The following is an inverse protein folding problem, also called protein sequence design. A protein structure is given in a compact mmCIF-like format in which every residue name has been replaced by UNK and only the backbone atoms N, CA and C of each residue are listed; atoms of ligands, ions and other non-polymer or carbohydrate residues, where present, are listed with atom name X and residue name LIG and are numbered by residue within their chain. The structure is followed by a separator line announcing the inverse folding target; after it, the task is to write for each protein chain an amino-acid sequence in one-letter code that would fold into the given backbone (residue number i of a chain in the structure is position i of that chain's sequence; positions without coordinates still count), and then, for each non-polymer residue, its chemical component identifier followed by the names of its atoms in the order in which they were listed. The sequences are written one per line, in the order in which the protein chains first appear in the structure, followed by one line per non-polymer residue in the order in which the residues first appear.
data_IF_391064849394
#
_entry.id   IF_391064849394
#
_cell.length_a   1.000
_cell.length_b   1.000
_cell.length_c   1.000
_cell.angle_alpha   90.00
_cell.angle_beta   90.00
_cell.angle_gamma   90.00
#
_symmetry.space_group_name_H-M   'P 1'
#
loop_
_entity.id
_entity.type
_entity.pdbx_description
1 polymer ?
#
# COMPACT_ATOMS: atom_id res chain seq x y z
N UNK A 1 2.79 -27.49 -37.95
CA UNK A 1 2.80 -27.35 -36.29
C UNK A 1 1.24 -28.11 -36.27
N UNK A 2 1.40 -29.80 -35.90
CA UNK A 2 0.19 -30.25 -35.85
C UNK A 2 -0.13 -30.15 -34.70
N UNK A 3 -2.02 -29.93 -34.76
CA UNK A 3 -2.64 -29.94 -33.95
C UNK A 3 -3.27 -31.32 -33.72
N UNK A 4 -3.05 -32.08 -32.93
CA UNK A 4 -3.16 -33.18 -32.67
C UNK A 4 -4.85 -32.78 -31.94
N UNK A 5 -5.47 -34.49 -32.16
CA UNK A 5 -7.02 -34.41 -32.01
C UNK A 5 -7.30 -34.49 -30.32
N UNK A 6 -8.23 -34.01 -30.19
CA UNK A 6 -8.89 -33.33 -28.71
C UNK A 6 -8.48 -34.52 -27.79
N UNK A 7 -7.57 -34.69 -27.15
CA UNK A 7 -7.46 -35.15 -25.64
C UNK A 7 -7.31 -33.58 -24.53
N UNK A 8 -8.21 -33.84 -23.82
CA UNK A 8 -8.12 -32.63 -22.35
C UNK A 8 -6.63 -33.14 -21.60
N UNK A 9 -6.65 -32.27 -21.50
CA UNK A 9 -5.06 -32.29 -21.12
C UNK A 9 -4.90 -32.50 -19.97
N UNK A 10 -3.54 -33.21 -19.78
CA UNK A 10 -3.39 -34.30 -18.82
C UNK A 10 -3.62 -33.66 -16.71
N UNK A 11 -3.65 -34.18 -16.03
CA UNK A 11 -4.20 -33.48 -14.77
C UNK A 11 -2.48 -32.17 -14.46
N UNK A 12 -1.66 -32.96 -14.76
CA UNK A 12 -0.17 -32.53 -15.07
C UNK A 12 0.03 -30.97 -15.75
N UNK A 13 -0.60 -30.98 -16.90
CA UNK A 13 -0.38 -29.91 -18.02
C UNK A 13 -1.80 -28.86 -17.38
N UNK A 14 -2.63 -29.15 -16.72
CA UNK A 14 -3.46 -28.06 -16.04
C UNK A 14 -3.12 -27.79 -14.76
N UNK A 15 -2.13 -28.71 -14.23
CA UNK A 15 -1.73 -27.68 -13.15
C UNK A 15 -0.67 -26.85 -13.30
N UNK A 16 0.08 -27.18 -13.90
CA UNK A 16 1.18 -26.71 -14.84
C UNK A 16 0.60 -24.97 -15.23
N UNK A 17 -0.27 -25.09 -16.27
CA UNK A 17 -1.04 -24.19 -16.64
C UNK A 17 -1.58 -23.32 -15.65
N UNK A 18 -2.15 -23.96 -14.83
CA UNK A 18 -3.34 -23.14 -13.85
C UNK A 18 -2.16 -22.30 -12.93
N UNK A 19 -0.53 -22.66 -12.31
CA UNK A 19 -0.11 -22.31 -11.68
C UNK A 19 0.75 -20.89 -12.47
N UNK A 20 1.01 -21.02 -13.91
CA UNK A 20 1.57 -20.26 -15.07
C UNK A 20 0.69 -19.00 -14.88
N UNK A 21 -0.92 -19.44 -15.09
CA UNK A 21 -1.73 -18.29 -15.24
C UNK A 21 -1.89 -17.73 -13.84
N UNK A 22 -1.56 -17.99 -12.63
CA UNK A 22 -1.72 -17.87 -11.64
C UNK A 22 -0.62 -16.81 -11.24
N UNK A 23 0.62 -16.94 -11.77
CA UNK A 23 1.63 -16.03 -11.92
C UNK A 23 1.45 -14.73 -12.64
N UNK A 24 0.96 -15.24 -13.91
CA UNK A 24 0.81 -14.02 -14.71
C UNK A 24 -0.24 -12.88 -13.88
N UNK A 25 -1.31 -13.72 -13.69
CA UNK A 25 -1.96 -12.76 -12.58
C UNK A 25 -1.67 -11.98 -11.69
N UNK A 26 -0.62 -12.58 -11.03
CA UNK A 26 0.00 -11.56 -9.90
C UNK A 26 1.00 -10.79 -10.44
N UNK A 27 1.42 -11.00 -11.61
CA UNK A 27 2.52 -9.98 -11.93
C UNK A 27 1.81 -8.47 -12.34
N UNK A 28 0.72 -9.19 -13.63
CA UNK A 28 -0.22 -8.14 -13.66
C UNK A 28 -0.90 -6.87 -12.23
N UNK A 29 -1.17 -8.24 -11.27
CA UNK A 29 -1.56 -7.27 -10.17
C UNK A 29 -0.41 -6.42 -9.50
N UNK A 30 0.87 -7.03 -9.31
CA UNK A 30 1.35 -6.13 -8.85
C UNK A 30 2.98 -5.77 -9.17
N UNK A 31 2.85 -4.61 -10.23
CA UNK A 31 3.89 -4.08 -11.32
C UNK A 31 4.99 -3.72 -10.26
N UNK A 32 6.16 -3.59 -10.59
CA UNK A 32 7.40 -2.64 -9.71
C UNK A 32 6.75 -1.38 -9.66
N UNK A 33 7.23 -0.53 -8.60
CA UNK A 33 6.77 0.98 -8.42
C UNK A 33 8.36 1.42 -8.63
N UNK A 34 8.10 2.97 -8.79
CA UNK A 34 9.24 3.55 -8.13
C UNK A 34 9.87 3.66 -6.86
N UNK A 35 10.79 3.84 -6.76
CA UNK A 35 11.28 3.89 -5.50
C UNK A 35 10.89 5.26 -4.59
N UNK A 36 10.81 6.22 -5.48
CA UNK A 36 10.51 7.53 -4.48
C UNK A 36 9.07 7.21 -4.43
N UNK A 37 7.86 6.36 -4.42
CA UNK A 37 6.88 6.11 -4.15
C UNK A 37 6.37 6.26 -2.73
N UNK A 38 7.41 5.36 -2.08
CA UNK A 38 6.69 4.27 -1.29
C UNK A 38 7.56 5.76 -0.06
N UNK A 39 8.56 6.60 -0.56
CA UNK A 39 9.23 7.58 0.30
C UNK A 39 8.43 8.65 0.28
N UNK A 40 7.35 9.18 -0.57
CA UNK A 40 6.59 10.05 -0.99
C UNK A 40 5.17 9.98 0.06
N UNK A 41 5.01 8.35 -0.09
CA UNK A 41 3.37 8.00 0.54
C UNK A 41 3.72 7.77 1.92
N UNK A 42 5.31 7.22 2.32
CA UNK A 42 5.74 7.59 3.66
C UNK A 42 5.60 8.93 4.18
N UNK A 43 5.90 9.46 3.68
CA UNK A 43 5.93 11.39 3.93
C UNK A 43 4.61 11.48 4.19
N UNK A 44 3.85 11.89 3.24
CA UNK A 44 2.37 11.98 3.60
C UNK A 44 1.48 10.90 4.56
N UNK A 45 1.90 9.92 4.69
CA UNK A 45 1.23 9.62 5.95
C UNK A 45 1.54 9.79 7.42
N UNK A 46 2.75 10.26 7.38
CA UNK A 46 3.60 10.86 8.30
C UNK A 46 3.19 11.87 8.43
N UNK A 47 2.71 12.67 7.50
CA UNK A 47 2.24 13.97 7.77
C UNK A 47 0.79 14.40 8.37
N UNK A 48 0.18 13.07 8.40
CA UNK A 48 -1.09 13.13 9.11
C UNK A 48 -1.18 13.03 10.20
N UNK A 49 -0.26 12.09 10.89
CA UNK A 49 0.25 11.84 12.53
C UNK A 49 1.07 13.42 13.03
N UNK A 50 1.81 14.22 11.69
CA UNK A 50 2.13 15.53 12.47
C UNK A 50 1.42 16.82 12.33
N UNK A 51 0.13 16.49 11.33
CA UNK A 51 -0.54 17.60 11.22
C UNK A 51 -1.04 17.75 12.71
N UNK A 52 -1.52 16.38 13.43
CA UNK A 52 -2.86 16.52 15.00
C UNK A 52 -1.66 17.74 15.56
N UNK A 53 -0.52 18.18 15.96
CA UNK A 53 0.25 18.99 16.54
C UNK A 53 -0.46 20.64 15.97
N UNK A 54 -0.45 20.76 14.79
CA UNK A 54 -1.02 22.03 15.02
C UNK A 54 -2.27 22.59 15.54
N UNK A 55 -2.48 23.99 15.33
CA UNK A 55 -4.24 24.57 16.07
C UNK A 55 -5.22 23.80 15.18
N UNK A 56 -6.28 23.69 16.13
CA UNK A 56 -7.48 22.97 15.15
C UNK A 56 -7.63 23.16 14.15
N UNK A 57 -7.71 24.13 13.27
CA UNK A 57 -8.27 24.76 12.30
C UNK A 57 -7.40 24.30 11.00
N UNK A 58 -5.93 24.33 11.53
CA UNK A 58 -4.90 23.85 10.48
C UNK A 58 -4.61 22.28 10.57
N UNK A 59 -4.89 22.01 11.59
CA UNK A 59 -5.01 20.49 12.05
C UNK A 59 -5.33 19.55 10.85
N UNK A 60 -7.11 19.94 10.72
CA UNK A 60 -8.00 19.48 10.03
C UNK A 60 -7.41 19.99 8.29
N UNK A 61 -7.41 20.79 8.31
CA UNK A 61 -6.99 21.36 7.17
C UNK A 61 -5.95 20.91 6.25
N UNK A 62 -4.64 20.48 7.46
CA UNK A 62 -3.52 19.47 6.81
C UNK A 62 -3.65 18.49 6.80
N UNK A 63 -4.27 17.91 7.67
CA UNK A 63 -4.34 16.22 7.61
C UNK A 63 -5.68 15.93 6.47
N UNK A 64 -6.51 16.71 5.97
CA UNK A 64 -7.44 16.19 4.79
C UNK A 64 -6.47 16.76 3.73
N UNK A 65 -5.69 17.43 3.53
CA UNK A 65 -5.07 17.80 2.21
C UNK A 65 -3.63 16.60 1.71
N UNK A 66 -2.81 16.49 3.06
CA UNK A 66 -2.38 14.94 3.50
C UNK A 66 -2.64 13.75 2.88
N UNK A 67 -4.28 13.61 3.52
CA UNK A 67 -5.15 12.37 3.21
C UNK A 67 -5.13 12.51 1.57
N UNK A 68 -5.60 13.14 0.76
CA UNK A 68 -6.33 13.33 -0.13
C UNK A 68 -4.73 12.95 -1.19
N UNK A 69 -3.83 13.57 -0.91
CA UNK A 69 -2.56 13.68 -1.32
C UNK A 69 -1.72 12.19 -1.76
N UNK A 70 -2.26 11.22 -0.71
CA UNK A 70 -2.45 10.18 -0.01
C UNK A 70 -2.89 9.04 -1.05
N UNK A 71 -3.90 9.23 -0.93
CA UNK A 71 -5.37 8.61 -2.11
C UNK A 71 -5.43 8.96 -3.46
N UNK A 72 -4.43 10.28 -3.58
CA UNK A 72 -4.61 10.16 -4.88
C UNK A 72 -3.12 9.67 -5.85
N UNK A 73 -2.16 9.33 -5.32
CA UNK A 73 -0.85 9.32 -5.05
C UNK A 73 -1.01 7.47 -5.31
N UNK A 74 -1.40 7.03 -4.21
CA UNK A 74 -1.58 5.56 -4.12
C UNK A 74 -2.73 4.98 -5.40
N UNK A 75 -3.68 5.82 -5.73
CA UNK A 75 -4.52 5.58 -6.48
C UNK A 75 -4.11 5.94 -8.07
N UNK A 76 -3.50 6.66 -8.60
CA UNK A 76 -2.48 6.98 -9.82
C UNK A 76 -1.83 5.43 -10.01
N UNK A 77 -0.81 5.37 -8.80
CA UNK A 77 0.34 4.25 -9.21
C UNK A 77 -0.48 2.90 -8.92
N UNK A 78 -1.07 2.67 -7.81
CA UNK A 78 -1.79 1.23 -7.31
C UNK A 78 -3.19 0.54 -8.59
N UNK A 79 -4.02 1.81 -8.92
CA UNK A 79 -5.40 1.51 -9.20
C UNK A 79 -5.69 1.76 -10.45
N UNK A 80 -4.93 2.80 -10.59
CA UNK A 80 -5.20 4.15 -12.37
C UNK A 80 -4.14 3.49 -13.06
N UNK A 81 -3.68 2.84 -13.65
CA UNK A 81 -2.56 2.52 -14.07
C UNK A 81 -2.71 2.61 -15.96
N UNK A 82 -1.62 3.07 -16.58
CA UNK A 82 -1.56 3.01 -18.11
C UNK A 82 -1.69 1.70 -18.87
N UNK A 83 -2.57 1.54 -19.19
CA UNK A 83 -2.81 0.18 -20.28
C UNK A 83 -3.27 -1.46 -19.75
N UNK A 84 -3.69 -0.75 -18.23
CA UNK A 84 -4.51 -1.96 -17.90
C UNK A 84 -5.82 -1.10 -16.70
N UNK A 85 -6.92 -2.11 -17.01
CA UNK A 85 -8.47 -1.55 -16.46
C UNK A 85 -8.17 -1.62 -15.25
N UNK A 86 -7.53 -1.07 -14.52
CA UNK A 86 -7.88 -1.53 -12.58
C UNK A 86 -7.37 -2.25 -12.39
N UNK A 87 -6.91 -2.52 -10.89
CA UNK A 87 -7.05 -3.90 -10.27
C UNK A 87 -7.85 -3.46 -9.11
N UNK A 88 -8.18 -4.34 -8.88
CA UNK A 88 -8.75 -4.92 -7.79
C UNK A 88 -7.80 -4.82 -6.73
N UNK A 89 -7.83 -4.37 -5.46
CA UNK A 89 -6.93 -3.99 -4.42
C UNK A 89 -7.50 -5.40 -3.40
N UNK A 90 -6.72 -6.59 -2.98
CA UNK A 90 -7.13 -7.31 -2.24
C UNK A 90 -7.03 -6.88 -0.73
N UNK A 91 -8.06 -6.41 0.03
CA UNK A 91 -8.59 -6.27 1.27
C UNK A 91 -7.38 -6.99 2.16
N UNK A 92 -7.55 -8.40 1.65
CA UNK A 92 -6.63 -9.07 2.45
C UNK A 92 -5.54 -9.10 2.74
N UNK A 93 -4.83 -8.35 1.51
CA UNK A 93 -3.53 -8.21 1.54
C UNK A 93 -2.82 -7.00 2.04
N UNK A 94 -4.24 -6.17 1.91
CA UNK A 94 -3.73 -4.15 2.86
C UNK A 94 -3.89 -4.68 4.43
N UNK A 95 -4.80 -6.06 5.00
CA UNK A 95 -5.14 -5.53 6.03
C UNK A 95 -4.25 -5.65 7.17
N UNK A 96 -2.89 -6.31 6.94
CA UNK A 96 -2.14 -5.59 8.19
C UNK A 96 -1.41 -4.13 8.00
N UNK A 97 -1.48 -3.91 7.11
CA UNK A 97 -1.15 -1.91 6.19
C UNK A 97 -2.04 -1.58 7.04
N UNK A 98 -3.24 -1.43 6.92
CA UNK A 98 -4.16 -0.94 6.69
C UNK A 98 -4.61 -0.96 8.95
N UNK A 99 -4.24 -2.01 8.76
CA UNK A 99 -4.34 -2.14 10.73
C UNK A 99 -2.88 -1.70 11.46
N UNK A 100 -2.05 -1.84 10.63
CA UNK A 100 -0.98 -0.87 11.67
C UNK A 100 -0.92 0.75 11.73
N UNK A 101 -1.07 1.30 10.43
CA UNK A 101 -1.44 2.31 9.64
C UNK A 101 -2.68 2.97 11.39
N UNK A 102 -3.94 2.54 10.90
CA UNK A 102 -5.06 2.74 11.68
C UNK A 102 -4.70 2.65 13.35
N UNK A 103 -4.03 1.81 13.24
CA UNK A 103 -4.09 1.09 14.85
C UNK A 103 -2.93 2.10 15.44
N UNK A 104 -1.76 2.47 15.00
CA UNK A 104 -0.93 3.53 15.30
C UNK A 104 -1.59 5.09 15.51
N UNK A 105 -2.22 5.44 14.95
CA UNK A 105 -3.05 6.46 14.89
C UNK A 105 -4.11 6.34 15.88
N UNK A 106 -4.89 5.71 16.39
CA UNK A 106 -5.95 5.16 17.42
C UNK A 106 -5.09 5.00 18.63
N UNK A 107 -3.82 4.48 18.70
CA UNK A 107 -3.05 4.55 19.58
C UNK A 107 -2.68 5.73 20.24
N UNK A 108 -1.82 6.47 19.12
CA UNK A 108 -1.46 7.43 19.38
C UNK A 108 -2.35 9.10 20.09
N UNK A 109 -4.01 8.50 19.83
CA UNK A 109 -5.11 9.40 20.19
C UNK A 109 -5.44 8.96 21.40
N UNK A 110 -5.42 7.51 22.05
CA UNK A 110 -5.66 7.36 22.87
C UNK A 110 -4.57 7.08 23.88
N UNK A 111 -3.16 7.31 23.96
CA UNK A 111 -2.43 8.17 24.61
C UNK A 111 -2.52 9.88 24.77
N UNK A 112 -2.89 10.32 23.63
CA UNK A 112 -2.56 11.90 23.85
C UNK A 112 -4.09 12.03 24.46
N UNK A 113 -5.52 11.31 24.61
CA UNK A 113 -6.53 11.79 25.71
C UNK A 113 -6.37 11.40 27.11
N UNK A 114 -5.50 10.43 27.26
CA UNK A 114 -5.61 9.40 28.16
C UNK A 114 -4.32 10.81 29.68
N UNK A 115 -3.18 10.54 28.87
CA UNK A 115 -1.95 11.18 29.01
C UNK A 115 -1.76 12.52 29.19
N UNK A 116 -2.10 13.32 28.38
CA UNK A 116 -1.81 14.74 27.54
C UNK A 116 -0.28 14.66 26.77
N UNK A 117 -0.06 13.83 26.49
CA UNK A 117 1.36 13.36 25.77
C UNK A 117 1.15 13.52 24.52
N UNK A 118 0.91 14.92 23.95
CA UNK A 118 1.03 15.62 22.63
C UNK A 118 2.58 14.85 21.71
N UNK A 119 3.42 14.80 22.46
CA UNK A 119 4.73 14.72 21.33
C UNK A 119 4.26 13.08 20.85
N UNK A 120 3.24 12.29 21.31
CA UNK A 120 2.90 10.74 20.71
C UNK A 120 2.93 10.69 19.22
N UNK A 121 2.45 11.90 18.58
CA UNK A 121 2.28 12.24 17.04
C UNK A 121 3.24 12.02 16.13
N UNK A 122 4.70 12.58 17.02
CA UNK A 122 5.93 12.24 16.68
C UNK A 122 6.84 10.81 16.21
N UNK A 123 6.58 10.48 17.39
CA UNK A 123 6.45 8.55 17.43
C UNK A 123 5.75 7.81 16.62
N UNK A 124 4.54 8.20 16.31
CA UNK A 124 3.09 7.82 15.66
C UNK A 124 3.81 7.84 13.53
N UNK A 125 4.01 9.55 13.89
CA UNK A 125 4.49 9.71 12.33
C UNK A 125 5.96 8.86 11.89
N UNK A 126 7.01 8.51 12.96
CA UNK A 126 7.92 7.92 12.63
C UNK A 126 7.29 6.13 12.56
N UNK A 127 6.78 6.08 13.71
CA UNK A 127 5.97 4.23 13.12
C UNK A 127 5.62 4.12 11.73
N UNK A 128 4.37 4.98 11.47
CA UNK A 128 3.49 4.82 10.20
C UNK A 128 4.50 5.12 9.21
N UNK A 129 5.52 5.87 8.67
CA UNK A 129 6.38 5.80 7.82
C UNK A 129 7.32 4.69 7.74
N UNK A 130 7.53 4.08 9.09
CA UNK A 130 8.46 2.77 9.30
C UNK A 130 7.79 1.53 8.44
N UNK A 131 6.51 1.48 9.11
CA UNK A 131 5.56 0.95 8.10
C UNK A 131 5.29 0.67 6.76
N UNK A 132 5.32 2.06 6.14
CA UNK A 132 5.01 2.15 5.20
C UNK A 132 6.57 2.12 4.18
N UNK A 133 7.24 1.92 4.53
CA UNK A 133 8.87 1.89 4.22
C UNK A 133 9.00 0.42 4.23
N UNK A 134 9.03 0.02 5.19
CA UNK A 134 9.24 -1.59 5.34
C UNK A 134 8.29 -2.49 4.30
N UNK A 135 7.18 -1.69 4.25
CA UNK A 135 6.22 -2.45 3.36
C UNK A 135 6.26 -2.27 1.70
N UNK A 136 7.16 -0.83 1.73
CA UNK A 136 7.72 -0.98 0.41
C UNK A 136 9.22 -1.87 -0.06
N UNK A 137 9.70 -2.00 0.90
CA UNK A 137 11.14 -2.56 0.75
C UNK A 137 11.07 -4.12 0.89
N UNK A 138 9.77 -4.75 1.70
CA UNK A 138 9.16 -6.16 1.08
C UNK A 138 8.63 -6.00 -0.37
N UNK A 139 7.86 -5.15 -0.62
CA UNK A 139 7.16 -5.50 -2.05
C UNK A 139 8.13 -5.33 -3.16
N UNK A 140 9.30 -4.24 -3.02
CA UNK A 140 10.63 -4.30 -4.32
C UNK A 140 11.11 -5.63 -4.25
N UNK A 141 11.51 -5.81 -3.14
CA UNK A 141 12.06 -7.44 -3.01
C UNK A 141 11.36 -8.62 -3.67
N UNK A 142 9.97 -8.62 -3.41
CA UNK A 142 9.33 -9.49 -4.09
C UNK A 142 9.21 -9.39 -5.48
N UNK A 143 8.77 -8.35 -6.09
CA UNK A 143 8.07 -7.52 -7.32
C UNK A 143 9.37 -6.80 -8.60
N UNK A 144 10.32 -6.34 -7.64
CA UNK A 144 11.26 -5.51 -8.55
C UNK A 144 10.90 -4.42 -8.41
N UNK A 145 12.37 -3.45 -8.82
CA UNK A 145 12.06 -1.78 -8.65
C UNK A 145 11.75 -1.53 -10.26
N UNK A 146 11.17 -0.50 -10.31
CA UNK A 146 10.37 0.54 -11.49
C UNK A 146 12.02 1.45 -12.05
N UNK A 147 12.88 1.20 -13.03
CA UNK A 147 13.58 1.84 -13.48
C UNK A 147 13.14 2.83 -13.58
#
# INVERSE_FOLDING_TARGET
MATGPHGSPSPHDARETLQQLSADADAVRYPPLPRWFFLAQATLVAAICLAQLLPPSDARNATFAAAVAAIVLGGRYWLYRDGVSGVTPSLSDMGLFLAGVLGTVLGCLVVEETTGAWWIWIVGAVVVAGIVLGTGHSYRKAYGDAA
#
